data_IF_158421282236
#
_entry.id   IF_158421282236
#
_cell.length_a   1.000
_cell.length_b   1.000
_cell.length_c   1.000
_cell.angle_alpha   90.00
_cell.angle_beta   90.00
_cell.angle_gamma   90.00
#
_symmetry.space_group_name_H-M   'P 1'
#
loop_
_entity.id
_entity.type
_entity.pdbx_description
1 polymer ?
#
# COMPACT_ATOMS: atom_id res chain seq x y z
N UNK A 1 6.37 -14.87 6.29
CA UNK A 1 6.87 -14.36 5.78
C UNK A 1 6.62 -13.00 5.16
N UNK A 2 5.68 -12.31 4.24
CA UNK A 2 5.47 -10.91 4.38
C UNK A 2 5.43 -10.00 5.17
N UNK A 3 4.74 -10.62 6.05
CA UNK A 3 4.37 -9.61 7.35
C UNK A 3 5.92 -9.01 8.46
N UNK A 4 6.73 -10.18 8.22
CA UNK A 4 8.23 -10.11 8.86
C UNK A 4 8.75 -9.10 8.01
N UNK A 5 8.87 -9.19 6.87
CA UNK A 5 9.53 -8.33 5.69
C UNK A 5 8.84 -6.48 5.39
N UNK A 6 7.22 -6.40 5.52
CA UNK A 6 6.76 -5.39 5.89
C UNK A 6 7.33 -4.41 7.92
N UNK A 7 6.87 -5.45 8.49
CA UNK A 7 7.57 -4.94 9.79
C UNK A 7 9.01 -4.17 10.01
N UNK A 8 9.79 -5.08 9.12
CA UNK A 8 11.12 -4.47 9.17
C UNK A 8 11.19 -3.39 8.15
N UNK A 9 10.97 -2.94 6.90
CA UNK A 9 10.57 -1.87 5.74
C UNK A 9 10.18 -0.72 7.11
N UNK A 10 9.05 -0.94 7.84
CA UNK A 10 8.55 0.17 8.61
C UNK A 10 9.92 0.79 9.71
N UNK A 11 10.27 -0.31 10.10
CA UNK A 11 11.20 -0.16 11.15
C UNK A 11 12.47 0.45 10.55
N UNK A 12 12.94 0.45 9.43
CA UNK A 12 13.74 0.82 8.38
C UNK A 12 13.33 2.65 8.11
N UNK A 13 12.19 3.01 7.55
CA UNK A 13 11.24 3.84 7.32
C UNK A 13 11.51 4.91 8.70
N UNK A 14 11.44 4.30 9.74
CA UNK A 14 11.39 5.29 10.78
C UNK A 14 12.67 5.92 10.77
N UNK A 15 13.69 5.42 11.15
CA UNK A 15 15.49 5.82 11.27
C UNK A 15 15.38 6.76 10.36
N UNK A 16 14.53 6.75 8.66
CA UNK A 16 15.44 7.43 7.69
C UNK A 16 14.03 8.63 7.92
N UNK A 17 13.95 8.82 9.19
CA UNK A 17 12.67 9.95 9.09
C UNK A 17 13.41 11.53 8.61
N UNK A 18 15.01 11.16 9.37
CA UNK A 18 15.51 12.47 8.82
C UNK A 18 15.71 13.39 7.61
N UNK A 19 15.54 12.33 6.59
CA UNK A 19 16.06 12.23 5.32
C UNK A 19 14.12 13.08 4.63
N UNK A 20 14.59 13.60 3.28
CA UNK A 20 13.32 14.31 2.93
C UNK A 20 12.60 13.42 2.30
N UNK A 21 10.99 12.97 2.55
CA UNK A 21 10.05 12.14 1.46
C UNK A 21 10.93 11.44 0.66
N UNK A 22 10.62 12.20 -0.40
CA UNK A 22 10.80 11.94 -1.60
C UNK A 22 11.95 11.70 -2.39
N UNK A 23 12.77 11.68 -1.25
CA UNK A 23 14.31 11.04 -1.62
C UNK A 23 13.95 9.26 -1.18
N UNK A 24 13.59 9.15 -0.21
CA UNK A 24 12.97 7.63 0.67
C UNK A 24 12.31 6.88 0.01
N UNK A 25 10.89 7.56 -0.72
CA UNK A 25 10.43 6.73 -1.64
C UNK A 25 10.64 7.13 -3.33
N UNK A 26 11.90 7.75 -3.65
CA UNK A 26 12.43 7.42 -4.96
C UNK A 26 13.23 5.96 -4.86
N UNK A 27 13.90 6.03 -3.71
CA UNK A 27 15.40 4.99 -3.83
C UNK A 27 13.94 3.25 -3.58
N UNK A 28 12.72 3.52 -2.77
CA UNK A 28 11.74 2.69 -2.40
C UNK A 28 11.16 2.02 -4.16
N UNK A 29 10.94 2.73 -4.84
CA UNK A 29 10.34 2.72 -5.94
C UNK A 29 11.52 2.19 -6.99
N UNK A 30 12.80 2.82 -6.80
CA UNK A 30 13.97 2.40 -7.74
C UNK A 30 14.47 0.54 -7.37
N UNK A 31 14.28 0.66 -6.02
CA UNK A 31 14.56 -0.53 -6.04
C UNK A 31 13.73 -1.87 -6.06
N UNK A 32 11.88 -1.22 -5.85
CA UNK A 32 11.13 -1.91 -6.49
C UNK A 32 11.03 -2.38 -7.92
N UNK A 33 11.02 -0.92 -8.71
CA UNK A 33 11.21 -1.28 -9.70
C UNK A 33 12.65 -2.04 -10.85
N UNK A 34 13.39 -2.48 -10.15
CA UNK A 34 14.63 -3.27 -9.98
C UNK A 34 14.33 -4.71 -9.98
N UNK A 35 13.90 -4.63 -8.69
CA UNK A 35 13.48 -6.04 -8.02
C UNK A 35 11.81 -6.59 -9.55
N UNK A 36 11.14 -5.99 -9.33
CA UNK A 36 10.37 -6.35 -10.77
C UNK A 36 10.67 -7.01 -11.89
N UNK A 37 11.61 -5.92 -12.20
CA UNK A 37 12.13 -6.20 -13.63
C UNK A 37 13.05 -7.25 -13.50
N UNK A 38 14.16 -7.79 -12.45
CA UNK A 38 15.09 -8.79 -12.72
C UNK A 38 13.87 -10.31 -12.00
N UNK A 39 13.09 -9.86 -11.23
CA UNK A 39 11.42 -11.13 -11.88
C UNK A 39 11.00 -11.47 -12.76
N UNK A 40 10.90 -10.65 -13.62
CA UNK A 40 10.40 -10.69 -15.14
C UNK A 40 11.49 -11.51 -16.29
N UNK A 41 12.45 -10.59 -15.66
CA UNK A 41 13.70 -12.08 -16.75
C UNK A 41 13.79 -13.18 -16.27
N UNK A 42 13.88 -13.09 -15.08
CA UNK A 42 14.33 -14.45 -14.16
C UNK A 42 13.09 -15.98 -14.38
N UNK A 43 11.80 -15.45 -14.43
CA UNK A 43 10.76 -16.21 -14.10
C UNK A 43 9.76 -15.92 -14.97
N UNK A 44 9.67 -15.23 -15.46
CA UNK A 44 8.41 -15.04 -17.07
C UNK A 44 9.18 -14.94 -18.11
N UNK A 45 10.80 -14.06 -18.57
CA UNK A 45 11.23 -14.04 -19.65
C UNK A 45 12.05 -15.24 -20.33
N UNK A 46 12.24 -16.44 -19.43
CA UNK A 46 12.86 -17.60 -19.31
C UNK A 46 11.45 -18.57 -20.15
N UNK A 47 10.69 -18.87 -19.34
CA UNK A 47 9.65 -19.86 -19.22
C UNK A 47 8.24 -20.29 -19.48
N UNK A 48 8.01 -18.72 -20.21
CA UNK A 48 6.72 -18.89 -21.19
C UNK A 48 6.79 -17.75 -21.96
N UNK A 49 6.55 -18.91 -23.33
CA UNK A 49 7.04 -18.17 -25.26
C UNK A 49 5.88 -16.98 -24.81
N UNK A 50 4.63 -16.61 -24.55
CA UNK A 50 3.29 -15.90 -24.32
C UNK A 50 3.63 -14.29 -23.70
N UNK A 51 5.11 -14.45 -23.20
CA UNK A 51 5.25 -13.15 -22.14
C UNK A 51 5.78 -12.19 -22.99
N UNK A 52 4.66 -11.46 -23.50
CA UNK A 52 5.04 -10.05 -24.55
C UNK A 52 4.80 -9.18 -23.19
N UNK A 53 5.91 -7.98 -22.91
CA UNK A 53 5.80 -7.13 -22.21
C UNK A 53 5.22 -5.86 -22.79
N UNK A 54 4.46 -5.88 -24.22
CA UNK A 54 3.69 -5.38 -24.66
C UNK A 54 2.76 -6.07 -25.33
N UNK A 55 1.74 -6.30 -24.56
CA UNK A 55 0.81 -7.31 -25.41
C UNK A 55 0.05 -6.25 -26.70
N UNK A 56 0.16 -6.14 -27.93
CA UNK A 56 0.10 -5.49 -29.05
C UNK A 56 -1.46 -5.87 -28.95
N UNK A 57 -2.27 -6.65 -28.46
CA UNK A 57 -3.65 -7.16 -28.74
C UNK A 57 -4.49 -6.05 -27.17
N UNK A 58 -3.68 -5.61 -26.55
CA UNK A 58 -3.88 -5.77 -24.90
C UNK A 58 -4.88 -3.92 -25.46
N UNK A 59 -6.68 -4.41 -25.25
CA UNK A 59 -7.54 -3.30 -25.04
C UNK A 59 -6.44 -2.03 -24.06
N UNK A 60 -7.16 -0.86 -25.04
CA UNK A 60 -5.98 0.22 -24.92
C UNK A 60 -6.65 0.74 -23.34
N UNK A 61 -8.32 0.24 -23.17
CA UNK A 61 -8.51 0.58 -21.62
C UNK A 61 -7.76 -0.45 -20.55
N UNK A 62 -6.81 -1.24 -20.91
CA UNK A 62 -6.25 -1.62 -20.04
C UNK A 62 -4.80 -0.88 -19.32
N UNK A 63 -4.47 -0.83 -20.81
CA UNK A 63 -3.16 0.51 -20.98
C UNK A 63 -3.34 2.00 -19.55
N UNK A 64 -4.45 1.97 -20.13
CA UNK A 64 -4.87 3.35 -19.35
C UNK A 64 -5.05 3.37 -18.50
N UNK A 65 -5.95 2.21 -17.34
CA UNK A 65 -6.16 2.10 -15.96
C UNK A 65 -4.83 1.32 -15.46
N UNK A 66 -3.71 1.02 -16.18
CA UNK A 66 -2.35 0.60 -15.64
C UNK A 66 -1.79 1.79 -15.02
N UNK A 67 -1.59 2.81 -16.42
CA UNK A 67 -1.48 4.22 -16.03
C UNK A 67 -1.96 4.63 -15.24
N UNK A 68 -3.82 5.11 -15.25
CA UNK A 68 -3.92 5.91 -14.02
C UNK A 68 -3.52 5.08 -12.61
N UNK A 69 -3.77 3.79 -12.17
CA UNK A 69 -3.11 2.78 -11.13
C UNK A 69 -1.89 3.12 -11.02
N UNK A 70 -0.87 3.29 -11.38
CA UNK A 70 0.55 3.43 -11.07
C UNK A 70 0.99 5.35 -10.79
N UNK A 71 -0.22 5.79 -11.63
CA UNK A 71 0.03 7.37 -11.14
C UNK A 71 -0.61 7.78 -9.21
N UNK A 72 -1.63 6.82 -9.40
CA UNK A 72 -2.30 7.01 -7.91
C UNK A 72 -2.03 6.29 -6.95
N UNK A 73 -0.96 4.74 -7.58
CA UNK A 73 -0.24 4.54 -6.63
C UNK A 73 0.93 4.76 -6.17
N UNK A 74 1.54 5.70 -7.05
CA UNK A 74 2.70 6.96 -6.57
C UNK A 74 2.50 7.62 -5.87
N UNK A 75 1.72 8.27 -5.85
CA UNK A 75 0.80 9.60 -4.77
C UNK A 75 0.78 8.68 -3.64
N UNK A 76 -0.06 7.71 -4.10
CA UNK A 76 -0.60 7.00 -2.69
C UNK A 76 0.85 6.31 -1.38
N UNK A 77 1.63 5.95 -2.30
CA UNK A 77 3.07 5.70 -1.66
C UNK A 77 3.92 7.09 -0.98
N UNK A 78 3.63 8.50 -2.00
CA UNK A 78 4.49 9.13 -1.60
C UNK A 78 3.85 9.82 0.52
N UNK A 79 2.57 9.63 0.17
CA UNK A 79 1.60 9.80 1.56
C UNK A 79 1.94 8.97 2.38
N UNK A 80 2.34 7.65 2.23
CA UNK A 80 2.39 6.81 2.95
C UNK A 80 3.66 6.98 3.84
N UNK A 81 4.66 6.90 2.61
CA UNK A 81 5.72 7.59 3.50
C UNK A 81 6.40 8.25 4.18
N UNK A 82 5.59 9.54 3.88
CA UNK A 82 5.14 10.91 5.13
C UNK A 82 4.21 10.50 6.30
N UNK A 83 3.60 9.52 6.30
CA UNK A 83 2.61 9.41 6.83
C UNK A 83 3.58 8.80 8.01
N UNK A 84 4.48 7.90 7.69
CA UNK A 84 5.44 7.23 8.59
C UNK A 84 6.52 7.86 9.12
N UNK A 85 6.82 8.63 8.67
CA UNK A 85 8.11 9.17 9.13
C UNK A 85 7.52 9.94 10.10
N UNK A 86 6.46 11.00 10.15
CA UNK A 86 5.82 12.21 10.93
C UNK A 86 5.27 10.90 12.55
N UNK A 87 4.34 9.98 11.92
CA UNK A 87 3.71 9.44 13.08
C UNK A 87 4.60 8.02 13.96
N UNK A 88 4.06 8.13 14.79
CA UNK A 88 5.00 6.94 15.86
C UNK A 88 4.65 5.68 15.38
N UNK A 89 5.97 5.26 15.48
CA UNK A 89 5.92 3.56 14.79
C UNK A 89 4.21 2.26 15.17
N UNK A 90 4.16 2.89 15.85
CA UNK A 90 3.00 1.68 16.87
C UNK A 90 1.54 2.24 16.42
N UNK A 91 1.12 3.53 16.06
CA UNK A 91 0.39 4.34 15.05
C UNK A 91 0.06 4.52 13.96
N UNK A 92 1.41 4.27 13.25
CA UNK A 92 1.64 4.10 11.69
C UNK A 92 1.11 2.28 11.69
N UNK A 93 1.24 1.56 12.55
CA UNK A 93 0.52 -0.18 11.81
C UNK A 93 -0.78 -0.07 12.11
N UNK A 94 -1.67 0.62 12.71
CA UNK A 94 -3.05 0.89 12.73
C UNK A 94 -3.59 2.06 11.79
N UNK A 95 -2.88 2.45 11.05
CA UNK A 95 -3.74 3.23 10.08
C UNK A 95 -3.12 2.59 8.71
N UNK A 96 -2.19 1.21 8.68
CA UNK A 96 -2.67 0.05 7.61
C UNK A 96 -3.52 -0.41 7.95
N UNK A 97 -3.99 -1.23 8.81
CA UNK A 97 -5.44 -1.85 9.17
C UNK A 97 -6.47 -1.11 8.44
N UNK A 98 -6.36 0.46 8.53
CA UNK A 98 -7.41 0.91 8.04
C UNK A 98 -7.60 0.88 6.36
N UNK A 99 -6.36 0.70 6.16
CA UNK A 99 -6.57 0.50 4.09
C UNK A 99 -7.76 -0.81 4.00
N UNK A 100 -7.38 -1.36 4.49
CA UNK A 100 -8.41 -2.84 4.68
C UNK A 100 -9.93 -2.19 4.73
N UNK A 101 -10.09 -1.40 5.73
CA UNK A 101 -11.49 -1.15 5.68
C UNK A 101 -11.84 -0.03 4.36
N UNK A 102 -10.81 0.37 4.48
CA UNK A 102 -11.29 1.35 2.84
C UNK A 102 -11.44 0.44 1.39
N UNK A 103 -10.68 -0.52 1.32
CA UNK A 103 -10.76 -1.62 0.19
C UNK A 103 -12.01 -2.42 0.55
N UNK A 104 -12.72 -2.39 1.37
CA UNK A 104 -14.21 -3.18 1.45
C UNK A 104 -15.00 -2.00 1.80
N UNK A 105 -14.77 -0.67 1.88
CA UNK A 105 -15.69 0.03 1.49
C UNK A 105 -16.26 0.50 -0.08
N UNK A 106 -14.25 0.82 -0.58
CA UNK A 106 -14.75 0.67 -1.83
C UNK A 106 -15.29 -0.26 -2.48
N UNK A 107 -15.32 -1.47 -2.73
CA UNK A 107 -15.82 -2.52 -3.21
C UNK A 107 -17.29 -2.77 -2.35
N UNK A 108 -17.64 -2.67 -1.79
CA UNK A 108 -19.24 -1.92 -1.24
C UNK A 108 -19.71 -1.37 -2.28
N UNK A 109 -19.48 0.24 -2.04
CA UNK A 109 -19.47 0.95 -3.24
C UNK A 109 -19.69 1.16 -4.87
N UNK A 110 -18.28 0.19 -5.22
CA UNK A 110 -18.63 0.12 -6.38
C UNK A 110 -18.19 -1.39 -7.15
N UNK A 111 -18.05 -2.35 -6.68
CA UNK A 111 -18.42 -3.60 -6.95
C UNK A 111 -19.77 -4.39 -6.69
N UNK A 112 -20.53 -3.46 -5.54
CA UNK A 112 -22.13 -4.17 -5.72
C UNK A 112 -21.88 -5.45 -4.81
N UNK A 113 -20.74 -6.14 -4.69
CA UNK A 113 -20.82 -7.74 -3.79
C UNK A 113 -21.48 -7.67 -2.94
N UNK A 114 -21.89 -8.58 -2.23
CA UNK A 114 -22.63 -9.09 -1.11
C UNK A 114 -22.06 -9.10 0.26
N UNK A 115 -21.66 -7.88 0.75
CA UNK A 115 -20.48 -7.93 2.14
C UNK A 115 -21.38 -9.41 3.02
N UNK A 116 -20.12 -10.51 3.71
CA UNK A 116 -20.69 -11.09 4.42
C UNK A 116 -20.47 -10.40 5.82
N UNK A 117 -21.30 -10.56 7.01
CA UNK A 117 -21.73 -9.46 7.85
C UNK A 117 -20.60 -9.82 8.79
N UNK A 118 -19.75 -10.54 8.64
CA UNK A 118 -18.64 -11.18 9.36
C UNK A 118 -17.54 -10.08 8.97
N UNK A 119 -17.44 -9.72 7.66
CA UNK A 119 -16.08 -8.74 7.25
C UNK A 119 -16.92 -7.10 7.89
N UNK A 120 -17.89 -6.99 8.32
CA UNK A 120 -19.02 -5.25 8.80
C UNK A 120 -18.29 -5.22 10.24
N UNK A 121 -18.56 -6.76 11.28
CA UNK A 121 -17.95 -6.72 12.85
C UNK A 121 -16.28 -6.66 12.63
N UNK A 122 -15.35 -7.13 11.58
CA UNK A 122 -14.08 -6.85 11.37
C UNK A 122 -14.08 -5.30 11.25
N UNK A 123 -14.23 -4.47 10.36
CA UNK A 123 -14.61 -3.23 10.06
C UNK A 123 -14.46 -2.57 11.11
N UNK A 124 -15.39 -2.37 12.10
CA UNK A 124 -16.25 -1.85 13.23
C UNK A 124 -15.28 -1.75 14.23
N UNK A 125 -14.75 -3.16 14.45
CA UNK A 125 -13.45 -3.35 15.07
C UNK A 125 -12.56 -2.31 15.01
N UNK A 126 -12.37 -2.40 13.76
CA UNK A 126 -10.86 -2.15 13.16
C UNK A 126 -10.93 -0.21 13.02
N UNK A 127 -12.12 0.33 13.11
CA UNK A 127 -12.39 1.87 13.40
C UNK A 127 -12.64 2.17 14.87
N UNK A 128 -13.16 1.20 15.52
CA UNK A 128 -13.13 1.40 17.08
C UNK A 128 -11.78 1.65 17.68
N UNK A 129 -10.67 0.55 17.36
CA UNK A 129 -9.71 0.74 17.78
C UNK A 129 -8.62 1.83 16.98
N UNK A 130 -8.96 2.44 16.21
CA UNK A 130 -8.38 3.29 15.33
C UNK A 130 -8.79 4.82 16.45
N UNK A 131 -10.26 4.56 16.88
CA UNK A 131 -10.45 5.99 17.27
C UNK A 131 -9.93 5.99 18.51
N UNK A 132 -10.36 4.69 19.73
CA UNK A 132 -9.47 5.07 20.38
C UNK A 132 -8.21 5.20 20.34
N UNK A 133 -7.09 5.21 19.64
CA UNK A 133 -5.69 5.04 19.53
C UNK A 133 -5.42 6.89 19.09
N UNK A 134 -6.87 7.59 18.38
CA UNK A 134 -6.61 8.72 17.67
C UNK A 134 -7.16 9.56 19.20
N UNK A 135 -7.98 9.71 19.97
CA UNK A 135 -8.21 9.53 21.16
C UNK A 135 -7.34 10.04 22.61
N UNK A 136 -6.95 8.60 22.22
CA UNK A 136 -5.17 8.79 22.93
C UNK A 136 -4.30 9.62 22.55
N UNK A 137 -3.90 9.79 22.01
CA UNK A 137 -3.35 11.09 20.81
C UNK A 137 -3.79 12.16 21.45
N UNK A 138 -5.01 12.44 20.76
CA UNK A 138 -5.37 13.78 21.42
C UNK A 138 -5.28 14.59 22.84
N UNK A 139 -5.52 13.49 23.83
CA UNK A 139 -5.47 13.52 25.35
C UNK A 139 -3.94 13.12 25.97
N UNK A 140 -3.27 13.01 25.01
CA UNK A 140 -1.57 12.74 25.67
C UNK A 140 -0.74 13.58 25.14
N UNK A 141 -1.62 14.80 24.09
CA UNK A 141 -0.66 16.02 23.75
C UNK A 141 -1.30 17.63 24.37
N UNK A 142 -1.71 17.02 25.70
CA UNK A 142 -2.08 18.29 26.08
C UNK A 142 -0.73 18.59 26.98
#
# INVERSE_FOLDING_TARGET
MSAVLIALTYVHLHKLAALHYVVVTHYFLLTSAAAAGLWVIVMEGGVRPEFHLLRPDANPAVVWAAFVGGTVGFVGQLCLTKGFQIEKIGISSVIRYLDVVFAFLWDAVWLHEPIHGWSVVGAVLIIACAAVIFLRKSRGQA
#
